data_IF_387674671745
#
_entry.id   IF_387674671745
#
_cell.length_a   1.000
_cell.length_b   1.000
_cell.length_c   1.000
_cell.angle_alpha   90.00
_cell.angle_beta   90.00
_cell.angle_gamma   90.00
#
_symmetry.space_group_name_H-M   'P 1'
#
loop_
_entity.id
_entity.type
_entity.pdbx_description
1 polymer ?
#
# COMPACT_ATOMS: atom_id res chain seq x y z
N UNK A 1 -32.98 -14.19 -34.72
CA UNK A 1 -33.11 -13.77 -33.68
C UNK A 1 -32.56 -12.43 -33.56
N UNK A 2 -32.81 -10.77 -33.30
CA UNK A 2 -31.92 -9.79 -33.80
C UNK A 2 -32.47 -8.82 -32.08
N UNK A 3 -33.30 -8.92 -31.80
CA UNK A 3 -33.66 -8.18 -30.35
C UNK A 3 -32.47 -8.64 -29.20
N UNK A 4 -32.64 -7.65 -28.44
CA UNK A 4 -32.07 -7.86 -27.01
C UNK A 4 -32.67 -8.37 -26.12
N UNK A 5 -32.07 -8.99 -25.24
CA UNK A 5 -33.15 -10.12 -24.25
C UNK A 5 -34.54 -9.25 -23.47
N UNK A 6 -33.90 -7.99 -23.07
CA UNK A 6 -35.05 -7.29 -22.46
C UNK A 6 -36.48 -6.94 -23.71
N UNK A 7 -36.61 -6.17 -24.89
CA UNK A 7 -37.39 -6.06 -25.78
C UNK A 7 -37.80 -7.34 -26.33
N UNK A 8 -36.95 -8.51 -26.27
CA UNK A 8 -37.21 -9.40 -27.14
C UNK A 8 -38.26 -10.23 -25.81
N UNK A 9 -37.98 -9.95 -25.06
CA UNK A 9 -39.19 -10.84 -23.75
C UNK A 9 -40.39 -10.34 -23.51
N UNK A 10 -40.19 -8.88 -23.91
CA UNK A 10 -41.57 -7.75 -23.96
C UNK A 10 -42.57 -8.45 -24.93
N UNK A 11 -41.81 -8.66 -26.16
CA UNK A 11 -42.42 -8.84 -27.79
C UNK A 11 -42.99 -10.55 -27.34
N UNK A 12 -42.46 -11.15 -26.74
CA UNK A 12 -42.62 -12.61 -26.67
C UNK A 12 -43.91 -12.61 -25.85
N UNK A 13 -44.10 -11.33 -24.68
CA UNK A 13 -45.29 -11.21 -23.84
C UNK A 13 -46.18 -10.96 -24.87
N UNK A 14 -46.45 -9.77 -25.50
CA UNK A 14 -47.39 -9.80 -26.28
C UNK A 14 -47.76 -10.42 -27.58
N UNK A 15 -46.81 -11.20 -28.20
CA UNK A 15 -47.29 -12.48 -28.36
C UNK A 15 -48.03 -13.84 -28.28
N UNK A 16 -47.75 -14.03 -26.47
CA UNK A 16 -48.43 -14.21 -25.75
C UNK A 16 -49.87 -14.10 -25.47
N UNK A 17 -49.89 -12.89 -25.36
CA UNK A 17 -51.14 -12.19 -25.04
C UNK A 17 -52.03 -12.43 -26.29
N UNK A 18 -51.61 -12.27 -27.52
CA UNK A 18 -52.75 -12.27 -28.43
C UNK A 18 -53.30 -14.07 -29.06
N UNK A 19 -51.50 -14.85 -28.56
CA UNK A 19 -52.09 -16.07 -28.71
C UNK A 19 -53.22 -16.81 -27.83
N UNK A 20 -53.30 -15.95 -26.68
CA UNK A 20 -54.25 -16.54 -25.52
C UNK A 20 -55.81 -15.88 -26.26
N UNK A 21 -56.15 -14.43 -26.77
CA UNK A 21 -57.22 -14.65 -27.64
C UNK A 21 -58.19 -15.18 -28.13
N UNK A 22 -56.84 -15.97 -29.43
CA UNK A 22 -57.04 -16.79 -30.34
C UNK A 22 -57.50 -18.21 -29.58
N UNK A 23 -56.72 -18.56 -28.72
CA UNK A 23 -57.50 -19.82 -28.03
C UNK A 23 -58.81 -20.01 -27.63
N UNK A 24 -59.15 -18.51 -26.89
CA UNK A 24 -60.99 -18.51 -26.57
C UNK A 24 -61.70 -18.92 -28.14
N UNK A 25 -61.29 -17.87 -29.05
CA UNK A 25 -61.82 -17.96 -30.67
C UNK A 25 -62.07 -19.42 -31.24
N UNK A 26 -60.68 -20.27 -30.93
CA UNK A 26 -60.46 -21.26 -31.96
C UNK A 26 -61.76 -22.35 -30.42
N UNK A 27 -61.24 -22.60 -29.20
CA UNK A 27 -61.78 -23.15 -28.80
C UNK A 27 -63.58 -24.00 -28.79
N UNK A 28 -63.36 -25.53 -28.66
CA UNK A 28 -64.26 -26.00 -28.68
C UNK A 28 -65.89 -25.35 -27.79
N UNK A 29 -65.13 -24.60 -26.26
CA UNK A 29 -66.27 -24.28 -25.76
C UNK A 29 -66.17 -22.70 -25.71
N UNK A 30 -66.32 -22.59 -26.97
CA UNK A 30 -66.69 -20.58 -27.21
C UNK A 30 -67.83 -19.93 -26.75
N UNK A 31 -68.95 -20.80 -27.09
CA UNK A 31 -70.18 -20.34 -26.68
C UNK A 31 -70.43 -20.27 -25.16
N UNK A 32 -70.00 -21.48 -24.45
CA UNK A 32 -69.63 -21.26 -22.77
C UNK A 32 -68.47 -20.10 -22.63
N UNK A 33 -67.50 -20.02 -22.74
CA UNK A 33 -66.63 -18.26 -22.30
C UNK A 33 -67.53 -17.23 -23.18
N UNK A 34 -68.18 -16.82 -23.96
CA UNK A 34 -69.25 -15.92 -24.34
C UNK A 34 -69.63 -15.67 -23.32
N UNK A 35 -70.94 -16.60 -23.16
CA UNK A 35 -71.90 -16.54 -22.31
C UNK A 35 -71.31 -16.58 -20.18
N UNK A 36 -70.27 -17.01 -20.15
CA UNK A 36 -69.58 -16.45 -18.94
C UNK A 36 -69.38 -15.49 -19.05
N UNK A 37 -68.28 -14.53 -19.89
CA UNK A 37 -67.85 -13.41 -20.11
C UNK A 37 -68.79 -12.31 -20.70
N UNK A 38 -70.06 -12.42 -20.35
CA UNK A 38 -71.25 -11.48 -20.66
C UNK A 38 -71.27 -11.11 -21.98
N UNK A 39 -70.94 -11.70 -23.13
CA UNK A 39 -71.20 -11.69 -24.23
C UNK A 39 -70.14 -11.40 -25.19
N UNK A 40 -68.85 -11.17 -24.55
CA UNK A 40 -67.36 -10.95 -24.95
C UNK A 40 -66.85 -11.76 -24.89
N UNK A 41 -65.44 -11.56 -25.35
CA UNK A 41 -64.26 -12.30 -25.30
C UNK A 41 -63.37 -11.93 -23.91
N UNK A 42 -62.27 -12.57 -22.81
CA UNK A 42 -61.23 -11.98 -21.91
C UNK A 42 -60.40 -10.98 -23.39
N UNK A 43 -60.23 -9.75 -22.21
CA UNK A 43 -59.38 -8.77 -23.36
C UNK A 43 -58.05 -8.84 -22.22
N UNK A 44 -57.40 -9.45 -23.65
CA UNK A 44 -55.70 -9.46 -23.23
C UNK A 44 -55.09 -8.53 -24.19
N UNK A 45 -54.01 -8.23 -23.56
CA UNK A 45 -53.32 -6.97 -24.12
C UNK A 45 -53.15 -7.25 -25.53
N UNK A 46 -53.87 -6.18 -26.03
CA UNK A 46 -53.72 -5.57 -27.34
C UNK A 46 -52.43 -5.03 -28.03
N UNK A 47 -52.29 -6.11 -29.43
CA UNK A 47 -51.23 -6.21 -29.82
C UNK A 47 -51.64 -4.10 -30.65
N UNK A 48 -51.23 -3.39 -29.95
CA UNK A 48 -51.08 -2.18 -30.45
C UNK A 48 -49.44 -1.34 -30.19
N UNK A 49 -48.63 -2.09 -31.51
CA UNK A 49 -47.64 -1.22 -31.55
C UNK A 49 -46.47 -2.35 -31.58
N UNK A 50 -46.00 -3.00 -32.64
CA UNK A 50 -45.00 -2.59 -33.29
C UNK A 50 -44.74 -3.45 -34.50
N UNK A 51 -44.59 -2.98 -35.60
CA UNK A 51 -44.44 -3.33 -36.84
C UNK A 51 -43.28 -4.28 -36.54
N UNK A 52 -43.04 -5.94 -37.33
CA UNK A 52 -42.09 -6.19 -37.95
C UNK A 52 -40.61 -6.57 -37.13
N UNK A 53 -40.88 -7.88 -37.12
CA UNK A 53 -39.51 -8.89 -37.50
C UNK A 53 -39.98 -9.79 -37.40
N UNK A 54 -39.18 -10.91 -38.17
CA UNK A 54 -39.72 -12.01 -39.16
C UNK A 54 -38.91 -13.31 -38.16
N UNK A 55 -40.23 -14.11 -37.34
CA UNK A 55 -40.38 -15.37 -37.10
C UNK A 55 -41.47 -16.04 -36.66
N UNK A 56 -41.71 -17.07 -36.66
CA UNK A 56 -42.44 -17.93 -37.44
C UNK A 56 -44.03 -17.88 -37.31
N UNK A 57 -44.50 -17.07 -37.52
CA UNK A 57 -46.34 -16.79 -36.99
C UNK A 57 -46.47 -16.29 -38.68
N UNK A 58 -46.23 -16.90 -39.30
CA UNK A 58 -47.21 -16.20 -40.86
C UNK A 58 -48.24 -17.20 -40.99
N UNK A 59 -48.01 -18.39 -40.15
CA UNK A 59 -49.61 -19.37 -39.82
C UNK A 59 -50.47 -19.03 -38.73
N UNK A 60 -51.65 -18.27 -39.33
CA UNK A 60 -53.03 -18.11 -38.54
C UNK A 60 -53.27 -19.70 -37.94
N UNK A 61 -53.13 -19.90 -36.25
CA UNK A 61 -52.93 -21.19 -36.20
C UNK A 61 -54.66 -21.55 -35.69
N UNK A 62 -54.86 -22.17 -36.58
CA UNK A 62 -56.46 -22.77 -37.08
C UNK A 62 -56.89 -24.00 -35.66
N UNK A 63 -56.02 -24.55 -35.11
CA UNK A 63 -56.69 -25.36 -34.06
C UNK A 63 -55.80 -25.28 -32.63
N UNK A 64 -56.35 -25.39 -31.50
CA UNK A 64 -56.26 -25.26 -30.52
C UNK A 64 -54.97 -26.16 -30.07
N UNK A 65 -54.32 -27.59 -30.63
CA UNK A 65 -53.62 -27.81 -30.52
C UNK A 65 -52.42 -27.32 -30.49
N UNK A 66 -52.30 -26.53 -32.31
CA UNK A 66 -51.28 -25.53 -32.92
C UNK A 66 -50.80 -24.38 -31.98
N UNK A 67 -52.10 -23.50 -31.01
CA UNK A 67 -51.52 -22.97 -30.39
C UNK A 67 -51.32 -22.71 -29.48
N UNK A 68 -51.41 -24.54 -28.52
CA UNK A 68 -51.15 -24.79 -27.27
C UNK A 68 -49.63 -25.18 -27.48
N UNK A 69 -48.85 -26.03 -28.64
CA UNK A 69 -47.42 -26.11 -29.09
C UNK A 69 -47.06 -24.97 -29.11
N UNK A 70 -47.37 -23.70 -29.63
CA UNK A 70 -46.57 -22.04 -29.99
C UNK A 70 -46.63 -21.21 -28.47
N UNK A 71 -47.67 -22.07 -27.65
CA UNK A 71 -47.26 -21.81 -26.23
C UNK A 71 -46.38 -22.31 -25.18
N UNK A 72 -45.94 -23.42 -26.01
CA UNK A 72 -45.06 -24.13 -24.90
C UNK A 72 -43.87 -23.64 -25.76
N UNK A 73 -43.79 -23.07 -26.80
CA UNK A 73 -42.17 -22.31 -27.64
C UNK A 73 -42.39 -21.51 -27.29
N UNK A 74 -43.04 -20.30 -27.15
CA UNK A 74 -43.38 -19.17 -26.59
C UNK A 74 -42.38 -18.93 -25.17
N UNK A 75 -42.64 -20.24 -24.29
CA UNK A 75 -42.86 -20.15 -23.35
C UNK A 75 -41.21 -20.46 -22.69
N UNK A 76 -40.66 -21.77 -23.97
CA UNK A 76 -39.57 -21.97 -23.82
C UNK A 76 -38.27 -20.71 -24.22
N UNK A 77 -38.93 -19.79 -24.99
CA UNK A 77 -37.74 -18.73 -25.63
C UNK A 77 -38.67 -17.68 -24.24
N UNK A 78 -38.99 -17.52 -23.86
CA UNK A 78 -39.44 -16.29 -22.63
C UNK A 78 -38.29 -16.53 -21.43
N UNK A 79 -38.38 -17.87 -21.15
CA UNK A 79 -37.40 -17.99 -20.08
C UNK A 79 -35.84 -17.68 -20.48
N UNK A 80 -35.26 -18.66 -21.57
CA UNK A 80 -34.33 -18.25 -22.32
C UNK A 80 -33.58 -16.89 -22.15
N UNK A 81 -34.81 -15.83 -22.44
CA UNK A 81 -34.79 -14.34 -22.51
C UNK A 81 -34.76 -13.76 -21.11
N UNK A 82 -35.57 -14.86 -20.43
CA UNK A 82 -35.05 -13.82 -18.68
C UNK A 82 -33.43 -14.19 -18.08
N UNK A 83 -33.32 -16.34 -18.67
CA UNK A 83 -32.20 -16.05 -18.29
C UNK A 83 -31.17 -15.27 -18.50
N UNK A 84 -31.05 -15.19 -19.97
CA UNK A 84 -29.84 -13.77 -20.46
C UNK A 84 -29.92 -12.38 -19.64
N UNK A 85 -31.16 -11.85 -19.35
CA UNK A 85 -31.17 -10.91 -18.40
C UNK A 85 -30.44 -11.04 -16.91
N UNK A 86 -30.74 -12.34 -16.28
CA UNK A 86 -30.41 -12.18 -15.12
C UNK A 86 -28.95 -12.42 -15.61
N UNK A 87 -28.27 -13.45 -16.09
CA UNK A 87 -26.92 -13.29 -16.68
C UNK A 87 -26.23 -11.39 -16.49
N UNK A 88 -27.07 -10.67 -17.25
CA UNK A 88 -26.44 -9.37 -17.82
C UNK A 88 -26.59 -8.48 -16.56
N UNK A 89 -27.41 -8.50 -15.48
CA UNK A 89 -27.59 -8.18 -14.29
C UNK A 89 -25.97 -8.69 -12.97
N UNK A 90 -25.63 -9.92 -13.27
CA UNK A 90 -24.56 -10.64 -12.69
C UNK A 90 -23.54 -10.16 -13.23
N UNK A 91 -23.38 -9.81 -14.50
CA UNK A 91 -22.09 -9.00 -15.04
C UNK A 91 -21.89 -7.79 -14.73
N UNK A 92 -23.11 -7.39 -14.75
CA UNK A 92 -23.09 -5.42 -13.95
C UNK A 92 -22.78 -5.19 -13.37
N UNK A 93 -22.94 -6.17 -12.07
CA UNK A 93 -22.61 -6.05 -10.95
C UNK A 93 -20.86 -6.27 -10.75
N UNK A 94 -20.77 -7.63 -11.78
CA UNK A 94 -18.92 -7.95 -11.63
C UNK A 94 -18.35 -7.05 -12.26
N UNK A 95 -18.94 -6.14 -13.39
CA UNK A 95 -18.26 -4.57 -13.81
C UNK A 95 -18.32 -3.91 -12.95
N UNK A 96 -18.93 -3.51 -11.91
CA UNK A 96 -19.30 -2.07 -10.64
C UNK A 96 -18.33 -2.46 -9.86
N UNK A 97 -17.84 -3.69 -9.44
CA UNK A 97 -16.51 -4.59 -8.74
C UNK A 97 -15.53 -4.12 -9.35
N UNK A 98 -15.28 -4.20 -10.23
CA UNK A 98 -14.14 -4.09 -11.21
C UNK A 98 -13.61 -2.55 -11.35
N UNK A 99 -14.92 -1.79 -11.48
CA UNK A 99 -14.92 -0.26 -11.63
C UNK A 99 -14.04 0.23 -10.39
N UNK A 100 -14.93 -0.09 -9.33
CA UNK A 100 -14.40 0.04 -7.62
C UNK A 100 -13.14 -0.37 -7.23
N UNK A 101 -12.52 -1.39 -7.91
CA UNK A 101 -11.28 -1.62 -7.67
C UNK A 101 -10.15 -1.23 -8.70
N UNK A 102 -10.54 -0.57 -9.71
CA UNK A 102 -9.42 0.05 -10.52
C UNK A 102 -9.78 1.51 -10.04
N UNK A 103 -10.59 2.39 -9.68
CA UNK A 103 -10.25 3.43 -9.10
C UNK A 103 -9.49 3.56 -7.51
N UNK A 104 -9.71 2.65 -7.14
CA UNK A 104 -8.79 2.26 -5.70
C UNK A 104 -7.64 2.17 -6.36
N UNK A 105 -7.05 0.83 -6.86
CA UNK A 105 -5.75 1.31 -7.29
C UNK A 105 -4.79 2.08 -7.89
N UNK A 106 -6.06 2.98 -9.09
CA UNK A 106 -5.22 4.14 -9.63
C UNK A 106 -4.78 5.24 -8.27
N UNK A 107 -5.82 5.22 -7.48
CA UNK A 107 -5.75 6.19 -6.13
C UNK A 107 -4.36 6.22 -5.42
N UNK A 108 -4.19 4.67 -5.32
CA UNK A 108 -3.11 4.56 -4.11
C UNK A 108 -1.48 4.47 -5.61
N UNK A 109 -1.97 4.07 -6.62
CA UNK A 109 -0.44 4.37 -7.60
C UNK A 109 -0.36 5.79 -7.44
N UNK A 110 -1.45 6.72 -7.57
CA UNK A 110 -1.26 8.39 -7.48
C UNK A 110 -0.18 8.75 -6.33
N UNK A 111 -1.43 8.20 -5.13
CA UNK A 111 0.21 8.72 -3.88
C UNK A 111 1.21 7.86 -4.03
N UNK A 112 1.49 7.01 -4.72
CA UNK A 112 3.03 6.19 -4.37
C UNK A 112 3.90 7.02 -5.62
N UNK A 113 3.14 7.59 -6.22
CA UNK A 113 4.14 8.40 -7.10
C UNK A 113 4.43 10.27 -6.87
N UNK A 114 3.15 10.23 -6.33
CA UNK A 114 3.39 11.59 -4.75
C UNK A 114 4.50 11.60 -4.20
N UNK A 115 4.26 10.27 -3.45
CA UNK A 115 5.64 10.18 -2.50
C UNK A 115 7.30 9.58 -3.01
N UNK A 116 6.89 9.62 -4.29
CA UNK A 116 8.32 9.16 -5.19
C UNK A 116 8.92 10.54 -5.40
N UNK A 117 7.92 11.39 -6.07
CA UNK A 117 8.52 13.16 -5.94
C UNK A 117 8.49 13.21 -4.75
N UNK A 118 7.99 13.41 -3.91
CA UNK A 118 8.59 13.91 -2.55
C UNK A 118 10.29 13.24 -2.10
N UNK A 119 9.64 12.25 -2.62
CA UNK A 119 11.58 11.39 -2.15
C UNK A 119 13.00 12.11 -3.19
N UNK A 120 12.31 11.85 -4.54
CA UNK A 120 12.95 13.00 -5.43
C UNK A 120 13.60 14.51 -5.15
N UNK A 121 12.74 15.26 -4.64
CA UNK A 121 12.76 16.33 -4.77
C UNK A 121 14.12 16.53 -3.33
N UNK A 122 13.53 15.56 -2.10
CA UNK A 122 14.61 15.38 -1.15
C UNK A 122 15.69 15.10 -1.33
N UNK A 123 16.22 14.38 -1.89
CA UNK A 123 17.39 13.62 -2.51
C UNK A 123 17.99 14.91 -3.40
N UNK A 124 17.21 15.75 -4.56
CA UNK A 124 17.90 17.31 -4.73
C UNK A 124 18.30 17.89 -3.73
N UNK A 125 17.48 18.42 -2.84
CA UNK A 125 17.68 19.32 -1.51
C UNK A 125 19.31 19.00 -1.16
N UNK A 126 19.49 17.62 -0.86
CA UNK A 126 20.69 16.62 -0.23
C UNK A 126 21.66 16.91 -0.82
N UNK A 127 21.31 16.89 -2.29
CA UNK A 127 22.82 16.86 -3.24
C UNK A 127 23.41 18.51 -3.45
N UNK A 128 22.45 19.22 -3.47
CA UNK A 128 22.91 20.80 -3.67
C UNK A 128 23.69 21.33 -2.06
N UNK A 129 22.48 20.83 -1.00
CA UNK A 129 23.43 20.93 0.23
C UNK A 129 24.97 20.39 0.31
N UNK A 130 25.05 19.14 0.25
CA UNK A 130 26.11 18.57 0.52
C UNK A 130 27.12 19.21 -0.89
N UNK A 131 27.18 19.79 -2.07
CA UNK A 131 27.67 19.98 -3.25
C UNK A 131 28.19 21.83 -2.30
N UNK A 132 27.06 22.66 -1.94
CA UNK A 132 27.53 23.81 -1.25
C UNK A 132 28.10 23.42 0.33
N UNK A 133 28.17 22.28 1.01
CA UNK A 133 28.73 21.87 1.80
C UNK A 133 30.46 21.81 1.38
N UNK A 134 30.74 20.99 0.54
CA UNK A 134 31.94 20.96 -0.20
C UNK A 134 32.58 21.62 -1.30
N UNK A 135 31.71 22.97 -1.82
CA UNK A 135 32.45 23.92 -2.58
C UNK A 135 32.60 24.76 -0.99
N UNK A 136 31.66 25.22 0.12
CA UNK A 136 32.44 25.80 0.78
C UNK A 136 33.78 25.23 1.44
N UNK A 137 34.01 23.86 1.90
CA UNK A 137 35.34 24.12 1.61
C UNK A 137 36.50 23.94 0.83
N UNK A 138 36.02 23.84 -0.49
CA UNK A 138 37.04 24.30 -1.56
C UNK A 138 36.96 25.68 -1.32
N UNK A 139 35.98 26.99 -1.67
CA UNK A 139 36.59 28.31 -1.64
C UNK A 139 37.11 28.35 -0.74
N UNK A 140 36.95 28.09 0.65
CA UNK A 140 37.80 28.44 2.18
C UNK A 140 39.41 28.22 1.86
N UNK A 141 39.32 26.99 0.70
CA UNK A 141 40.85 26.81 0.91
C UNK A 141 41.68 27.31 -1.04
N UNK A 142 40.87 28.44 -1.19
CA UNK A 142 41.35 28.75 -2.29
C UNK A 142 41.52 30.17 -2.01
N UNK A 143 41.33 30.72 -1.26
CA UNK A 143 41.35 32.66 -0.88
C UNK A 143 42.16 32.37 0.37
N UNK A 144 43.22 32.12 0.92
CA UNK A 144 43.48 32.29 1.81
C UNK A 144 45.46 32.72 1.18
N UNK A 145 45.37 33.70 -0.08
CA UNK A 145 46.33 34.25 0.62
C UNK A 145 46.25 36.05 0.99
N UNK A 146 46.12 36.21 1.94
CA UNK A 146 46.34 37.39 2.54
C UNK A 146 45.47 38.36 2.87
N UNK A 147 44.57 38.07 4.02
CA UNK A 147 44.39 39.23 4.99
C UNK A 147 43.67 39.16 6.39
N UNK A 148 44.31 39.84 6.81
CA UNK A 148 44.29 40.11 8.18
C UNK A 148 42.94 40.15 9.24
N UNK A 149 41.91 39.67 9.33
CA UNK A 149 40.53 40.16 9.85
C UNK A 149 40.21 38.82 10.28
N UNK A 150 39.99 39.17 11.98
CA UNK A 150 39.28 38.97 13.15
C UNK A 150 37.76 38.88 12.72
N UNK A 151 37.37 37.68 13.23
CA UNK A 151 35.84 37.63 12.68
C UNK A 151 35.18 35.59 12.60
N UNK A 152 34.91 35.68 13.74
CA UNK A 152 33.80 34.34 13.78
C UNK A 152 34.53 32.72 14.04
N UNK A 153 34.16 32.60 15.10
CA UNK A 153 34.14 31.18 16.21
C UNK A 153 33.98 30.32 15.71
N UNK A 154 34.62 29.98 15.13
CA UNK A 154 34.19 28.02 14.64
C UNK A 154 35.83 26.92 14.25
N UNK A 155 36.30 26.26 15.21
CA UNK A 155 37.33 26.17 15.26
C UNK A 155 37.83 25.27 13.97
N UNK A 156 37.98 25.31 12.87
CA UNK A 156 38.43 24.65 11.44
C UNK A 156 39.41 24.40 11.27
N UNK A 157 40.30 23.50 12.33
CA UNK A 157 41.70 22.91 11.82
C UNK A 157 41.31 22.18 10.78
N UNK A 158 42.42 22.76 9.71
CA UNK A 158 42.91 21.93 8.34
C UNK A 158 43.68 20.78 8.86
N UNK A 159 43.25 19.55 9.21
CA UNK A 159 43.84 18.68 9.69
C UNK A 159 45.07 18.43 8.33
N UNK A 160 46.14 18.00 9.14
CA UNK A 160 47.01 17.66 8.26
C UNK A 160 47.04 16.13 8.12
N UNK A 161 47.10 15.62 6.88
CA UNK A 161 47.46 13.62 7.10
C UNK A 161 48.51 13.40 7.81
N UNK A 162 49.60 14.05 7.70
CA UNK A 162 50.82 13.91 8.69
C UNK A 162 50.28 13.69 10.04
N UNK A 163 49.94 14.73 10.79
CA UNK A 163 49.12 14.88 11.98
C UNK A 163 47.80 13.46 12.46
N UNK A 164 47.18 13.75 11.30
CA UNK A 164 45.98 12.01 11.58
C UNK A 164 46.81 11.09 11.52
N UNK A 165 47.80 11.12 10.60
CA UNK A 165 48.64 9.49 10.47
C UNK A 165 49.53 9.24 11.97
N UNK A 166 49.64 10.65 12.75
CA UNK A 166 50.68 10.08 13.50
C UNK A 166 49.77 10.16 14.72
N UNK A 167 48.48 11.22 15.03
CA UNK A 167 47.97 10.83 15.85
C UNK A 167 47.72 9.56 16.08
N UNK A 168 46.65 9.24 14.81
CA UNK A 168 46.22 7.35 14.69
C UNK A 168 47.43 6.52 15.28
N UNK A 169 48.90 6.71 14.74
CA UNK A 169 49.55 5.92 15.34
C UNK A 169 49.44 5.93 16.84
N UNK A 170 49.90 7.13 17.50
CA UNK A 170 50.14 7.00 19.35
C UNK A 170 48.63 6.41 19.41
N UNK A 171 47.13 6.38 19.22
CA UNK A 171 46.44 6.02 19.89
C UNK A 171 45.95 4.56 19.54
N UNK A 172 47.19 4.32 18.82
CA UNK A 172 46.78 3.20 17.90
C UNK A 172 47.33 1.71 19.02
N UNK A 173 48.31 1.90 20.38
CA UNK A 173 48.54 1.49 21.38
C UNK A 173 47.97 1.18 22.56
N UNK A 174 46.57 2.45 22.64
CA UNK A 174 45.64 2.31 23.73
C UNK A 174 44.31 1.82 23.34
N UNK A 175 43.64 1.78 21.56
CA UNK A 175 42.88 1.56 21.13
C UNK A 175 42.63 0.13 21.11
N UNK A 176 43.58 -0.48 20.88
CA UNK A 176 43.31 -1.91 20.33
C UNK A 176 43.63 -3.17 21.28
N UNK A 177 42.20 -3.79 20.97
CA UNK A 177 41.85 -4.52 21.48
C UNK A 177 41.78 -5.91 20.50
N UNK A 178 42.92 -6.98 20.55
CA UNK A 178 42.80 -8.37 19.77
C UNK A 178 41.91 -8.97 19.79
N UNK A 179 40.95 -9.26 18.42
CA UNK A 179 39.73 -10.02 18.78
C UNK A 179 39.52 -11.55 19.85
N UNK A 180 41.07 -11.76 20.06
CA UNK A 180 40.79 -12.64 21.35
C UNK A 180 40.29 -12.48 22.92
N UNK A 181 40.90 -10.87 22.68
CA UNK A 181 39.92 -10.40 24.04
C UNK A 181 38.59 -10.34 24.46
N UNK A 182 37.85 -9.95 23.11
CA UNK A 182 35.96 -10.22 23.51
C UNK A 182 35.85 -11.71 23.49
N UNK A 183 36.42 -12.66 23.18
CA UNK A 183 36.28 -14.25 23.25
C UNK A 183 36.53 -14.68 24.72
N UNK A 184 37.25 -13.58 25.87
CA UNK A 184 37.25 -13.81 27.35
C UNK A 184 38.71 -14.71 26.78
N UNK A 185 39.43 -15.06 26.39
CA UNK A 185 40.61 -16.37 26.19
C UNK A 185 41.81 -16.17 26.66
N UNK A 186 42.27 -14.62 25.73
CA UNK A 186 43.61 -14.12 26.86
C UNK A 186 43.34 -12.83 27.57
N UNK A 187 43.94 -12.53 28.81
CA UNK A 187 44.24 -11.27 29.32
C UNK A 187 45.01 -10.76 27.77
N UNK A 188 44.46 -8.62 27.95
CA UNK A 188 45.26 -8.31 27.39
C UNK A 188 46.69 -7.92 27.89
N UNK A 189 47.88 -8.30 27.41
CA UNK A 189 49.24 -8.49 27.71
C UNK A 189 49.71 -7.53 26.82
N UNK A 190 50.37 -6.37 27.22
CA UNK A 190 51.09 -5.42 26.35
C UNK A 190 49.90 -3.80 26.42
N UNK A 191 48.62 -4.14 26.32
CA UNK A 191 48.60 -2.47 26.32
C UNK A 191 48.07 -2.43 27.18
N UNK A 192 48.59 -0.56 27.05
CA UNK A 192 48.23 0.36 28.74
C UNK A 192 46.39 0.02 28.64
N UNK A 193 45.87 0.13 29.66
CA UNK A 193 44.57 -0.11 30.44
C UNK A 193 43.89 1.12 29.59
N UNK A 194 43.03 0.88 29.38
CA UNK A 194 42.00 2.40 28.01
C UNK A 194 42.17 3.66 28.93
N UNK A 195 41.74 3.14 30.14
CA UNK A 195 41.87 4.76 30.77
C UNK A 195 43.47 4.70 31.84
N UNK A 196 43.50 5.72 32.08
CA UNK A 196 45.06 6.60 32.86
C UNK A 196 44.89 5.65 34.56
N UNK A 197 45.69 4.79 34.60
CA UNK A 197 46.05 4.03 35.80
C UNK A 197 45.70 5.25 36.86
N UNK A 198 45.06 4.68 38.27
CA UNK A 198 45.38 5.65 39.47
C UNK A 198 46.73 6.25 39.84
N UNK A 199 47.99 5.21 39.81
CA UNK A 199 49.21 5.46 39.98
C UNK A 199 49.87 6.42 38.74
N UNK A 200 49.26 6.63 37.89
CA UNK A 200 49.24 7.58 36.75
C UNK A 200 48.79 9.28 36.85
N UNK A 201 47.24 8.74 37.57
CA UNK A 201 46.08 9.98 38.19
C UNK A 201 47.06 10.27 39.58
N UNK A 202 47.93 10.03 39.99
CA UNK A 202 48.27 10.49 41.28
C UNK A 202 49.88 11.00 41.07
N UNK A 203 50.71 10.31 39.88
CA UNK A 203 51.96 11.21 39.43
C UNK A 203 51.87 12.25 38.73
N UNK A 204 50.12 12.90 38.05
CA UNK A 204 50.08 13.39 37.58
C UNK A 204 50.17 15.28 38.32
N UNK A 205 50.58 16.20 37.34
CA UNK A 205 50.39 17.14 37.91
C UNK A 205 49.58 17.82 38.82
N UNK A 206 48.41 17.57 37.92
CA UNK A 206 47.02 17.97 38.77
C UNK A 206 46.67 17.48 40.13
N UNK A 207 47.07 15.96 40.26
CA UNK A 207 47.20 15.61 41.60
C UNK A 207 47.76 16.70 42.80
N UNK A 208 48.61 17.47 42.37
CA UNK A 208 49.17 18.24 43.46
C UNK A 208 48.59 19.70 43.91
N UNK A 209 47.07 19.74 43.22
CA UNK A 209 46.53 20.70 43.24
C UNK A 209 45.39 20.06 43.79
N UNK A 210 45.04 18.90 44.13
CA UNK A 210 43.98 18.09 44.02
C UNK A 210 43.05 18.69 45.74
N UNK A 211 43.96 19.32 46.58
CA UNK A 211 43.58 19.91 47.89
C UNK A 211 43.02 21.06 47.75
N UNK A 212 43.56 21.72 46.72
CA UNK A 212 43.53 23.48 46.51
C UNK A 212 42.12 24.06 45.97
N UNK A 213 41.23 24.06 46.90
CA UNK A 213 39.78 25.45 47.22
C UNK A 213 39.72 25.93 45.93
N UNK A 214 39.03 25.15 45.10
CA UNK A 214 39.16 25.74 43.76
C UNK A 214 37.33 26.28 43.94
N UNK A 215 36.90 26.23 44.60
CA UNK A 215 35.60 27.11 44.78
C UNK A 215 34.38 26.27 44.01
N UNK A 216 34.55 24.71 44.20
CA UNK A 216 33.81 23.91 44.38
C UNK A 216 33.49 23.05 45.14
N UNK A 217 31.91 22.76 45.58
CA UNK A 217 31.94 21.54 46.85
C UNK A 217 32.40 20.24 46.92
N UNK A 218 33.92 20.40 47.57
CA UNK A 218 33.96 19.45 47.99
C UNK A 218 33.11 18.09 47.96
N UNK A 219 33.16 16.66 47.21
CA UNK A 219 32.45 15.78 47.46
C UNK A 219 33.46 14.91 48.54
N UNK A 220 32.74 14.52 49.05
CA UNK A 220 33.23 13.47 49.98
C UNK A 220 33.80 12.40 49.91
N UNK A 221 34.85 12.10 49.62
CA UNK A 221 35.61 10.90 49.08
C UNK A 221 35.70 10.10 50.45
N UNK A 222 34.92 8.89 50.93
CA UNK A 222 35.00 8.26 51.86
C UNK A 222 36.38 7.57 51.62
N UNK A 223 37.02 7.46 52.50
CA UNK A 223 38.14 6.28 52.50
C UNK A 223 37.86 5.10 53.39
N UNK A 224 37.23 3.97 52.31
CA UNK A 224 37.13 3.18 52.93
C UNK A 224 37.08 1.81 51.90
N UNK A 225 37.87 0.61 52.24
CA UNK A 225 38.71 -0.71 52.59
C UNK A 225 39.20 -1.36 51.01
N UNK A 226 39.70 -1.64 50.69
CA UNK A 226 40.79 -3.14 50.99
C UNK A 226 39.30 -4.40 51.05
N UNK A 227 39.41 -5.11 50.47
CA UNK A 227 39.59 -6.75 50.20
C UNK A 227 38.10 -7.36 50.61
N UNK A 228 37.37 -7.83 49.60
CA UNK A 228 36.93 -9.58 49.98
C UNK A 228 36.39 -10.21 48.81
N UNK A 229 36.78 -11.41 48.84
CA UNK A 229 36.46 -12.09 47.40
C UNK A 229 34.96 -12.90 47.57
N UNK A 230 34.28 -12.86 46.30
CA UNK A 230 33.38 -13.96 46.08
C UNK A 230 33.39 -14.55 45.42
N UNK A 231 34.23 -15.57 44.79
CA UNK A 231 33.53 -17.29 44.96
C UNK A 231 32.45 -17.15 43.73
N UNK A 232 32.41 -17.87 42.57
CA UNK A 232 32.12 -18.74 41.42
C UNK A 232 30.84 -19.29 42.07
N UNK A 233 29.86 -19.79 41.32
CA UNK A 233 29.31 -21.23 41.20
C UNK A 233 29.63 -21.59 39.85
N UNK A 234 29.57 -22.84 39.71
CA UNK A 234 29.88 -23.48 38.36
C UNK A 234 28.94 -23.66 37.50
N UNK A 235 28.51 -24.28 36.47
CA UNK A 235 27.61 -24.02 35.32
C UNK A 235 27.08 -25.15 35.72
N UNK A 236 25.57 -25.45 35.68
CA UNK A 236 24.49 -26.01 35.51
C UNK A 236 22.76 -25.36 35.92
#
# INVERSE_FOLDING_TARGET
>A
SLLPPLPRAQALLLQMASLASKLFEVSSNRSLWVTAFRGSLPPFLSSHGQAQSPTPLETSPSTTKEILSLFTLLQTQIFEAVAELQEILDLQDAKQKIDHESRSKDSALLAFANKLGDAERGLDILVDDYSDYRRTKRMKSVDDSEDDSLTSSTVSSQLKLSDILSYAHRISYTTFAPPEFGAGQVPLRGALPPAPQEEQMRASQLYNFADLDIGLPKAVETKEKIIEAIIEPPPS
#
